data_IF_166373420436
#
_entry.id   IF_166373420436
#
_cell.length_a   1.000
_cell.length_b   1.000
_cell.length_c   1.000
_cell.angle_alpha   90.00
_cell.angle_beta   90.00
_cell.angle_gamma   90.00
#
_symmetry.space_group_name_H-M   'P 1'
#
loop_
_entity.id
_entity.type
_entity.pdbx_description
1 polymer ?
#
# COMPACT_ATOMS: atom_id res chain seq x y z
N UNK A 1 3.30 -5.61 -10.06
CA UNK A 1 1.80 -4.54 -10.14
C UNK A 1 2.55 -3.67 -11.65
N UNK A 2 3.81 -3.10 -11.68
CA UNK A 2 4.07 -2.30 -12.88
C UNK A 2 3.61 -3.02 -14.70
N UNK A 3 3.87 -4.22 -14.69
CA UNK A 3 3.57 -4.93 -15.61
C UNK A 3 2.25 -5.48 -16.03
N UNK A 4 1.59 -6.10 -14.51
CA UNK A 4 0.45 -6.42 -14.46
C UNK A 4 0.09 -6.01 -12.92
N UNK A 5 -1.20 -5.38 -13.26
CA UNK A 5 -1.63 -4.37 -12.37
C UNK A 5 -2.46 -5.43 -11.47
N UNK A 6 -3.23 -6.45 -12.23
CA UNK A 6 -4.62 -7.29 -11.38
C UNK A 6 -3.43 -7.99 -10.13
N UNK A 7 -4.33 -8.05 -8.93
CA UNK A 7 -3.87 -8.82 -8.30
C UNK A 7 -5.52 -9.62 -7.11
N UNK A 8 -5.39 -10.33 -7.06
CA UNK A 8 -6.17 -11.19 -5.48
C UNK A 8 -5.50 -10.48 -4.02
N UNK A 9 -6.38 -9.95 -3.39
CA UNK A 9 -6.16 -9.63 -2.04
C UNK A 9 -7.03 -10.56 -1.40
N UNK A 10 -6.15 -11.16 0.01
CA UNK A 10 -6.84 -11.75 1.33
C UNK A 10 -6.78 -10.62 2.57
N UNK A 11 -7.87 -10.46 3.19
CA UNK A 11 -8.27 -9.62 4.09
C UNK A 11 -8.41 -10.54 5.80
N UNK A 12 -7.56 -11.06 6.31
CA UNK A 12 -8.55 -11.18 7.72
C UNK A 12 -9.70 -10.14 8.07
N UNK A 13 -10.54 -11.17 8.40
CA UNK A 13 -11.33 -10.66 9.47
C UNK A 13 -11.60 -11.32 10.85
N UNK A 14 -12.83 -10.98 11.98
CA UNK A 14 -13.52 -11.63 12.40
C UNK A 14 -13.95 -12.80 12.33
N UNK A 15 -14.83 -13.21 11.39
CA UNK A 15 -15.46 -14.56 10.84
C UNK A 15 -14.70 -14.97 9.82
N UNK A 16 -13.29 -14.54 9.59
CA UNK A 16 -12.44 -15.51 8.09
C UNK A 16 -11.47 -14.51 7.76
N UNK A 17 -11.68 -15.14 6.47
CA UNK A 17 -10.48 -14.32 5.28
C UNK A 17 -11.49 -14.23 4.38
N UNK A 18 -11.54 -12.66 3.85
CA UNK A 18 -12.18 -12.31 2.60
C UNK A 18 -10.97 -12.18 1.98
N UNK A 19 -11.61 -12.80 0.49
CA UNK A 19 -10.69 -12.73 -1.03
C UNK A 19 -11.67 -11.69 -2.28
N UNK A 20 -10.77 -11.24 -2.95
CA UNK A 20 -11.00 -10.34 -3.78
C UNK A 20 -10.22 -9.58 -4.88
N UNK A 21 -10.52 -9.48 -6.24
CA UNK A 21 -9.50 -9.29 -7.17
C UNK A 21 -10.01 -7.70 -6.89
N UNK A 22 -8.42 -7.04 -7.06
CA UNK A 22 -8.06 -5.36 -7.08
C UNK A 22 -7.28 -5.27 -8.50
N UNK A 23 -7.01 -3.95 -8.51
CA UNK A 23 -6.47 -3.40 -9.64
C UNK A 23 -5.34 -2.26 -8.57
N UNK A 24 -3.50 -2.81 -8.65
CA UNK A 24 -2.69 -2.26 -7.61
C UNK A 24 -2.20 -0.77 -8.77
N UNK A 25 -1.93 -0.06 -7.94
CA UNK A 25 -1.88 1.70 -8.46
C UNK A 25 -0.57 1.91 -7.86
N UNK A 26 0.83 2.27 -8.39
CA UNK A 26 2.19 2.99 -7.17
C UNK A 26 1.84 4.58 -7.38
N UNK A 27 1.63 4.67 -6.34
CA UNK A 27 1.21 6.24 -5.89
C UNK A 27 2.21 7.37 -6.80
N UNK A 28 1.72 7.95 -8.00
CA UNK A 28 2.88 8.22 -8.61
C UNK A 28 3.39 10.12 -8.34
N UNK A 29 2.09 10.90 -7.58
CA UNK A 29 2.08 12.41 -6.66
C UNK A 29 2.99 11.95 -5.61
N UNK A 30 4.38 12.76 -5.43
CA UNK A 30 4.83 13.11 -3.74
C UNK A 30 4.24 13.37 -3.14
N UNK A 31 3.49 14.22 -3.38
CA UNK A 31 2.55 14.86 -2.20
C UNK A 31 1.60 13.82 -1.03
N UNK A 32 0.47 13.10 -2.19
CA UNK A 32 0.01 11.59 -2.15
C UNK A 32 0.48 11.21 -1.33
N UNK A 33 1.56 10.78 -1.83
CA UNK A 33 2.68 9.25 -1.49
C UNK A 33 3.28 9.66 -0.31
N UNK A 34 2.76 10.73 0.45
CA UNK A 34 4.09 11.33 1.54
C UNK A 34 2.87 11.18 3.03
N UNK A 35 1.58 11.84 2.00
CA UNK A 35 0.48 11.87 3.26
C UNK A 35 -0.14 10.40 3.45
N UNK A 36 -0.21 9.80 3.04
CA UNK A 36 -0.59 8.08 2.85
C UNK A 36 0.38 7.59 3.27
N UNK A 37 1.95 7.60 3.38
CA UNK A 37 3.13 7.15 3.92
C UNK A 37 3.06 7.90 5.70
N UNK A 38 2.97 9.18 5.99
CA UNK A 38 2.34 9.44 7.09
C UNK A 38 1.70 8.92 7.68
N UNK A 39 0.36 8.52 7.48
CA UNK A 39 -0.97 7.70 7.65
C UNK A 39 -0.68 6.67 7.97
N UNK A 40 0.11 5.55 7.32
CA UNK A 40 0.05 4.76 7.68
C UNK A 40 1.43 4.37 8.97
N UNK A 41 2.49 5.30 9.05
CA UNK A 41 3.71 5.94 10.32
C UNK A 41 2.71 5.81 11.27
N UNK A 42 1.49 6.54 11.33
CA UNK A 42 0.48 6.54 12.79
C UNK A 42 0.20 5.28 13.06
N UNK A 43 -0.16 4.34 12.25
CA UNK A 43 -0.91 3.14 12.50
C UNK A 43 0.74 2.33 12.97
N UNK A 44 1.77 2.24 12.23
CA UNK A 44 2.95 1.48 12.50
C UNK A 44 4.45 2.71 12.51
N UNK A 45 4.38 2.51 13.45
CA UNK A 45 5.64 3.99 13.57
C UNK A 45 7.14 3.67 12.92
N UNK A 46 6.65 2.06 12.91
CA UNK A 46 8.43 1.13 12.38
C UNK A 46 8.74 2.05 10.89
N UNK A 47 7.44 2.42 10.40
CA UNK A 47 7.37 2.97 9.17
C UNK A 47 8.34 4.16 8.81
N UNK A 48 8.78 5.17 9.71
CA UNK A 48 9.35 6.03 9.76
C UNK A 48 11.16 6.08 9.71
N UNK A 49 11.05 4.49 10.48
CA UNK A 49 12.56 3.96 10.31
C UNK A 49 12.81 3.55 9.13
N UNK A 50 12.05 2.84 8.54
CA UNK A 50 12.03 2.47 7.13
C UNK A 50 13.37 3.58 5.91
N UNK A 51 12.39 4.46 5.97
CA UNK A 51 12.87 6.05 5.31
C UNK A 51 13.96 6.18 5.13
N UNK A 52 14.73 6.34 6.55
CA UNK A 52 15.57 6.73 7.07
C UNK A 52 16.77 5.75 6.44
N UNK A 53 16.36 4.34 6.17
CA UNK A 53 17.68 3.27 6.04
C UNK A 53 17.94 3.23 4.65
N UNK A 54 17.57 3.89 3.10
CA UNK A 54 16.99 3.68 1.93
C UNK A 54 17.26 5.32 1.93
N UNK A 55 18.33 5.48 0.36
CA UNK A 55 18.05 6.73 -0.22
C UNK A 55 16.72 6.71 -1.63
N UNK A 56 16.43 5.64 -1.81
CA UNK A 56 14.94 5.20 -2.63
C UNK A 56 14.14 5.65 -1.91
N UNK A 57 13.18 6.23 -2.58
CA UNK A 57 11.51 6.33 -2.35
C UNK A 57 11.14 5.41 -2.56
N UNK A 58 10.27 4.95 -0.95
CA UNK A 58 9.32 3.69 -0.93
C UNK A 58 8.43 4.07 -1.33
N UNK A 59 8.07 3.22 -2.11
CA UNK A 59 6.11 3.36 -3.27
C UNK A 59 5.47 3.36 -2.34
N UNK A 60 4.14 3.49 -2.41
CA UNK A 60 2.92 3.47 -1.71
C UNK A 60 2.25 2.84 -2.94
N UNK A 61 1.44 1.96 -2.95
CA UNK A 61 0.80 0.82 -3.55
C UNK A 61 -0.73 1.08 -3.29
N UNK A 62 -1.70 1.63 -3.89
CA UNK A 62 -3.51 1.31 -3.29
C UNK A 62 -3.66 0.67 -4.41
N UNK A 63 -4.35 -0.03 -3.33
CA UNK A 63 -5.13 -1.35 -3.53
C UNK A 63 -6.65 -0.98 -4.32
N UNK A 64 -7.05 -1.04 -5.34
CA UNK A 64 -8.66 -0.75 -5.69
C UNK A 64 -9.19 -2.39 -5.58
N UNK A 65 -10.05 -2.13 -5.31
CA UNK A 65 -11.16 -3.43 -5.43
C UNK A 65 -11.74 -3.38 -6.39
N UNK A 66 -11.88 -4.57 -7.37
CA UNK A 66 -12.43 -5.03 -8.68
C UNK A 66 -13.95 -5.47 -8.12
N UNK A 67 -14.79 -4.51 -8.68
CA UNK A 67 -16.42 -5.08 -8.82
C UNK A 67 -16.88 -5.99 -9.72
#
# INVERSE_FOLDING_TARGET
IKTNPEVEVEVADGDGTERFPARAHVVDSREERDRLYEDMSKIWPSFKVYQTRTERLIPVVVLKRLR
#
